data_IF_558477774395
#
_entry.id   IF_558477774395
#
_cell.length_a   1.000
_cell.length_b   1.000
_cell.length_c   1.000
_cell.angle_alpha   90.00
_cell.angle_beta   90.00
_cell.angle_gamma   90.00
#
_symmetry.space_group_name_H-M   'P 1'
#
loop_
_entity.id
_entity.type
_entity.pdbx_description
1 polymer ?
#
# COMPACT_ATOMS: atom_id res chain seq x y z
N UNK A 1 25.72 1.68 23.86
CA UNK A 1 24.57 2.46 22.94
C UNK A 1 24.34 1.64 21.97
N UNK A 2 23.32 1.10 22.21
CA UNK A 2 22.35 0.61 21.26
C UNK A 2 21.36 1.18 20.07
N UNK A 3 22.51 1.65 19.06
CA UNK A 3 21.88 2.22 17.98
C UNK A 3 20.63 1.81 17.55
N UNK A 4 19.75 2.34 17.59
CA UNK A 4 17.85 2.26 17.49
C UNK A 4 17.92 2.45 15.77
N UNK A 5 17.86 1.27 14.91
CA UNK A 5 17.59 1.05 13.76
C UNK A 5 16.47 1.96 13.47
N UNK A 6 16.43 3.21 12.97
CA UNK A 6 15.29 4.02 12.56
C UNK A 6 15.36 3.71 11.05
N UNK A 7 14.30 2.97 10.26
CA UNK A 7 13.67 2.97 9.28
C UNK A 7 13.84 3.78 8.25
N UNK A 8 14.33 3.93 7.32
CA UNK A 8 14.43 5.55 6.63
C UNK A 8 14.24 5.12 5.21
N UNK A 9 13.99 5.86 4.21
CA UNK A 9 13.43 5.37 3.06
C UNK A 9 13.93 7.30 2.39
N UNK A 10 14.06 6.63 1.33
CA UNK A 10 13.74 8.43 0.21
C UNK A 10 13.69 7.68 -1.29
N UNK A 11 12.64 8.74 -1.74
CA UNK A 11 11.93 8.52 -3.44
C UNK A 11 13.38 9.52 -3.96
N UNK A 12 14.01 9.13 -4.94
CA UNK A 12 14.64 9.36 -5.50
C UNK A 12 14.32 9.95 -6.97
N UNK A 13 13.56 9.18 -7.46
CA UNK A 13 12.65 9.88 -8.78
C UNK A 13 11.61 9.44 -8.26
N UNK A 14 10.25 10.72 -8.58
CA UNK A 14 9.33 10.33 -8.55
C UNK A 14 8.34 10.51 -9.86
N UNK A 15 8.71 11.15 -10.51
CA UNK A 15 7.70 11.46 -12.13
C UNK A 15 8.85 10.70 -13.27
N UNK A 16 7.75 9.98 -13.96
CA UNK A 16 8.42 9.20 -15.06
C UNK A 16 9.10 10.13 -15.91
N UNK A 17 10.45 9.66 -16.01
CA UNK A 17 11.46 10.38 -17.09
C UNK A 17 11.91 9.43 -18.14
N UNK A 18 12.18 9.90 -18.84
CA UNK A 18 13.10 9.34 -20.09
C UNK A 18 14.40 8.79 -19.70
N UNK A 19 14.72 7.34 -20.27
CA UNK A 19 16.32 7.30 -20.26
C UNK A 19 16.64 6.79 -21.36
N UNK A 20 17.66 7.17 -21.80
CA UNK A 20 18.79 6.57 -22.99
C UNK A 20 19.60 5.16 -22.65
N UNK A 21 20.32 4.35 -23.30
CA UNK A 21 20.81 3.35 -23.35
C UNK A 21 22.02 4.54 -22.53
N UNK A 22 22.47 5.52 -22.57
CA UNK A 22 23.96 6.35 -21.91
C UNK A 22 23.55 7.07 -20.74
N UNK A 23 22.75 7.50 -20.46
CA UNK A 23 22.11 8.27 -19.63
C UNK A 23 22.29 7.30 -18.25
N UNK A 24 22.53 8.45 -17.10
CA UNK A 24 22.64 7.55 -15.56
C UNK A 24 22.28 8.94 -14.93
N UNK A 25 21.52 8.40 -13.87
CA UNK A 25 21.09 9.10 -12.45
C UNK A 25 22.15 8.74 -11.65
N UNK A 26 22.66 9.31 -10.71
CA UNK A 26 23.79 9.65 -9.65
C UNK A 26 22.84 10.28 -8.66
N UNK A 27 23.19 9.55 -7.47
CA UNK A 27 22.77 9.50 -6.02
C UNK A 27 23.90 9.64 -5.03
N UNK A 28 24.55 10.24 -4.71
CA UNK A 28 25.30 10.07 -4.10
C UNK A 28 25.56 9.39 -2.58
N UNK A 29 26.20 8.94 -2.00
CA UNK A 29 26.11 8.16 -0.90
C UNK A 29 25.67 8.59 0.55
N UNK A 30 25.88 10.16 0.61
CA UNK A 30 25.39 11.00 1.68
C UNK A 30 24.29 11.28 2.22
N UNK A 31 23.55 11.34 0.95
CA UNK A 31 22.11 11.25 0.63
C UNK A 31 21.33 10.13 0.53
N UNK A 32 21.85 9.20 0.74
CA UNK A 32 21.18 7.79 0.25
C UNK A 32 21.14 7.23 2.54
N UNK A 33 19.58 6.59 2.39
CA UNK A 33 19.28 6.14 3.84
C UNK A 33 20.63 5.19 4.33
N UNK A 34 21.23 6.23 5.35
CA UNK A 34 22.03 4.64 6.06
C UNK A 34 21.96 3.12 6.50
N UNK A 35 22.55 1.88 5.21
CA UNK A 35 22.36 0.79 5.38
C UNK A 35 23.16 0.62 6.25
N UNK A 36 23.17 -0.64 7.45
CA UNK A 36 23.62 -1.01 8.31
C UNK A 36 23.79 -2.82 7.60
N UNK A 37 22.71 -3.70 7.41
CA UNK A 37 22.73 -4.88 7.25
C UNK A 37 21.69 -5.48 5.94
N UNK A 38 21.15 -4.54 5.67
CA UNK A 38 20.06 -4.36 5.15
C UNK A 38 19.48 -3.64 4.03
N UNK A 39 19.11 -4.02 2.87
CA UNK A 39 18.51 -2.83 1.92
C UNK A 39 16.96 -3.52 1.42
N UNK A 40 16.49 -2.38 0.30
CA UNK A 40 15.59 -2.28 -0.68
C UNK A 40 15.39 -1.66 -1.51
N UNK A 41 15.41 -1.54 -2.76
CA UNK A 41 15.19 -1.03 -3.96
C UNK A 41 13.95 -1.04 -4.65
N UNK A 42 13.31 -0.34 -4.75
CA UNK A 42 11.90 -0.32 -5.69
C UNK A 42 11.67 0.77 -6.68
N UNK A 43 11.47 0.48 -7.96
CA UNK A 43 11.43 1.00 -9.23
C UNK A 43 10.37 0.46 -10.16
N UNK A 44 9.79 1.21 -10.91
CA UNK A 44 8.91 1.41 -12.00
C UNK A 44 9.47 1.73 -13.11
N UNK A 45 9.72 0.88 -14.40
CA UNK A 45 10.36 0.95 -15.47
C UNK A 45 9.54 0.62 -16.20
N UNK A 46 9.91 0.61 -17.96
CA UNK A 46 9.45 0.12 -19.30
C UNK A 46 10.57 0.28 -20.12
N UNK A 47 10.94 -1.03 -20.62
CA UNK A 47 11.98 -1.13 -21.41
C UNK A 47 11.44 -0.84 -22.61
N UNK A 48 12.20 -0.26 -23.81
CA UNK A 48 11.41 0.31 -24.78
C UNK A 48 13.03 -0.64 -25.82
N UNK A 49 13.93 -0.43 -25.66
CA UNK A 49 14.88 -1.52 -25.76
C UNK A 49 16.26 -1.56 -25.08
N UNK A 50 17.08 -2.45 -25.13
CA UNK A 50 18.84 -2.56 -24.90
C UNK A 50 19.39 -3.05 -26.12
N UNK A 51 20.56 -3.16 -26.01
CA UNK A 51 21.66 -3.72 -26.81
C UNK A 51 21.78 -5.12 -26.17
N UNK A 52 22.34 -6.49 -26.73
CA UNK A 52 22.51 -7.06 -27.03
C UNK A 52 23.54 -7.66 -26.17
N UNK A 53 23.54 -7.52 -24.93
CA UNK A 53 24.58 -6.78 -23.99
C UNK A 53 23.99 -6.73 -22.94
N UNK A 54 24.44 -7.07 -21.54
CA UNK A 54 23.99 -6.64 -20.16
C UNK A 54 23.47 -5.35 -19.91
N UNK A 55 22.28 -5.12 -19.92
CA UNK A 55 21.92 -3.77 -19.44
C UNK A 55 21.88 -3.45 -17.87
N UNK A 56 22.27 -2.52 -17.35
CA UNK A 56 22.43 -2.01 -16.22
C UNK A 56 20.67 -1.24 -15.75
N UNK A 57 20.15 -1.53 -14.46
CA UNK A 57 18.93 -0.74 -14.02
C UNK A 57 19.60 -0.12 -13.29
N UNK A 58 19.84 -0.21 -11.72
CA UNK A 58 20.54 -0.14 -11.43
C UNK A 58 21.71 -0.69 -10.58
N UNK A 59 22.66 0.45 -10.00
CA UNK A 59 24.18 -0.22 -9.32
C UNK A 59 24.68 0.85 -8.42
N UNK A 60 24.99 0.33 -7.23
CA UNK A 60 25.37 1.04 -5.90
C UNK A 60 27.10 0.48 -5.78
N UNK A 61 27.90 1.49 -6.52
CA UNK A 61 29.19 0.77 -6.08
C UNK A 61 30.20 1.89 -7.10
N UNK A 62 31.77 1.92 -6.76
CA UNK A 62 32.35 2.39 -7.11
C UNK A 62 33.16 1.52 -8.28
N UNK A 63 32.90 0.23 -8.55
CA UNK A 63 33.47 -0.43 -9.56
C UNK A 63 33.00 -1.55 -10.18
N UNK A 64 32.96 -2.76 -11.07
CA UNK A 64 32.36 -3.85 -11.15
C UNK A 64 32.15 -4.68 -10.21
N UNK A 65 33.42 -4.49 -9.62
CA UNK A 65 33.38 -5.90 -8.39
C UNK A 65 32.89 -5.19 -7.13
N UNK A 66 32.11 -3.93 -6.82
CA UNK A 66 31.56 -3.18 -5.62
C UNK A 66 29.92 -3.16 -6.31
N UNK A 67 29.41 -3.84 -5.85
CA UNK A 67 28.21 -4.34 -6.35
C UNK A 67 26.71 -4.22 -5.57
N UNK A 68 26.74 -3.53 -4.48
CA UNK A 68 25.24 -3.88 -3.47
C UNK A 68 25.16 -2.61 -3.51
N UNK A 69 23.48 -2.90 -3.87
CA UNK A 69 23.31 -4.13 -5.07
C UNK A 69 23.13 -3.86 -6.15
N UNK A 70 22.92 -4.87 -7.46
CA UNK A 70 23.26 -4.41 -8.82
C UNK A 70 21.65 -5.30 -9.54
N UNK A 71 20.83 -4.52 -10.27
CA UNK A 71 20.29 -5.32 -10.98
C UNK A 71 20.38 -5.29 -12.78
N UNK A 72 19.86 -5.78 -12.97
CA UNK A 72 20.82 -5.96 -14.67
C UNK A 72 19.87 -6.96 -15.30
N UNK A 73 19.52 -6.37 -16.92
CA UNK A 73 18.78 -7.38 -17.64
C UNK A 73 19.96 -8.26 -18.42
N UNK A 74 19.88 -9.35 -18.86
CA UNK A 74 20.65 -10.10 -19.47
C UNK A 74 20.60 -9.96 -20.89
N UNK A 75 21.73 -10.22 -22.07
CA UNK A 75 21.64 -10.76 -22.93
C UNK A 75 20.46 -10.95 -23.72
N UNK A 76 19.88 -10.39 -24.95
CA UNK A 76 18.87 -10.78 -25.61
C UNK A 76 17.81 -11.23 -25.19
N UNK A 77 17.59 -11.74 -23.87
CA UNK A 77 16.30 -11.82 -23.47
C UNK A 77 15.62 -11.07 -21.83
N UNK A 78 16.38 -10.41 -22.31
CA UNK A 78 15.63 -8.92 -20.83
C UNK A 78 15.11 -9.72 -19.31
N UNK A 79 16.22 -10.88 -18.90
CA UNK A 79 15.79 -11.52 -18.04
C UNK A 79 16.78 -10.97 -16.66
N UNK A 80 16.08 -10.91 -15.75
CA UNK A 80 17.02 -10.51 -14.53
C UNK A 80 17.69 -10.72 -14.52
N UNK A 81 19.24 -10.39 -14.23
CA UNK A 81 20.44 -10.75 -13.50
C UNK A 81 20.73 -9.92 -12.26
N UNK A 82 20.53 -10.91 -10.99
CA UNK A 82 20.27 -9.98 -9.87
C UNK A 82 21.38 -10.39 -8.79
N UNK A 83 22.42 -9.42 -8.48
CA UNK A 83 23.40 -9.19 -7.90
C UNK A 83 23.70 -8.75 -6.37
N UNK A 84 24.87 -8.91 -5.70
CA UNK A 84 25.56 -7.89 -4.54
C UNK A 84 26.80 -8.86 -4.37
N UNK A 85 27.45 -8.23 -3.61
CA UNK A 85 28.71 -8.32 -3.19
C UNK A 85 29.29 -9.15 -1.96
N UNK A 86 29.55 -10.30 -1.85
CA UNK A 86 29.92 -10.77 -0.33
C UNK A 86 31.35 -10.98 -0.17
N UNK A 87 31.84 -11.23 0.97
CA UNK A 87 33.02 -11.39 1.26
C UNK A 87 33.81 -12.78 0.70
N UNK A 88 32.90 -13.86 0.24
CA UNK A 88 33.33 -15.15 -0.88
C UNK A 88 33.41 -14.61 -2.01
N UNK A 89 32.71 -13.78 -2.98
CA UNK A 89 32.57 -13.29 -4.29
C UNK A 89 32.38 -12.12 -4.54
N UNK A 90 32.49 -11.52 -5.53
CA UNK A 90 31.91 -10.03 -5.69
C UNK A 90 30.16 -10.54 -6.68
N UNK A 91 30.17 -11.28 -7.69
CA UNK A 91 29.04 -11.56 -8.27
C UNK A 91 28.62 -12.88 -7.43
N UNK A 92 27.81 -12.33 -6.78
CA UNK A 92 27.07 -13.64 -5.91
C UNK A 92 25.49 -13.01 -5.91
N UNK A 93 24.26 -14.05 -6.58
CA UNK A 93 22.76 -13.49 -6.88
C UNK A 93 22.21 -14.98 -7.48
N UNK A 94 21.33 -14.04 -8.69
CA UNK A 94 20.62 -14.94 -9.53
C UNK A 94 20.80 -14.20 -10.64
N UNK A 95 21.18 -15.96 -11.61
CA UNK A 95 22.26 -15.70 -12.55
C UNK A 95 20.93 -15.17 -13.89
N UNK A 96 19.90 -15.84 -14.11
CA UNK A 96 18.84 -15.91 -14.86
C UNK A 96 17.56 -15.81 -13.93
N UNK A 97 16.84 -14.72 -14.05
CA UNK A 97 15.54 -15.00 -13.44
C UNK A 97 14.33 -14.79 -14.39
N UNK A 98 13.25 -15.23 -14.80
CA UNK A 98 12.03 -15.44 -15.33
C UNK A 98 12.15 -16.06 -17.02
N UNK A 99 11.13 -15.59 -18.00
CA UNK A 99 11.37 -15.64 -19.21
C UNK A 99 11.48 -14.44 -19.76
N UNK A 100 11.89 -13.26 -19.04
CA UNK A 100 12.47 -11.62 -19.38
C UNK A 100 11.10 -11.04 -19.57
N UNK A 101 11.65 -9.46 -19.51
CA UNK A 101 10.46 -8.42 -19.40
C UNK A 101 10.04 -8.57 -20.99
N UNK A 102 8.59 -8.07 -20.80
CA UNK A 102 7.92 -7.97 -22.04
C UNK A 102 8.46 -6.13 -22.33
N UNK A 103 9.00 -5.67 -23.65
CA UNK A 103 9.33 -4.50 -24.41
C UNK A 103 7.92 -3.55 -24.30
N UNK A 104 7.84 -2.50 -23.96
CA UNK A 104 6.71 -1.68 -24.19
C UNK A 104 5.74 -1.84 -22.77
N UNK A 105 5.76 -2.94 -21.56
CA UNK A 105 5.19 -2.95 -20.52
C UNK A 105 5.61 -1.94 -19.30
N UNK A 106 4.53 -1.34 -18.31
CA UNK A 106 5.22 -1.31 -16.91
C UNK A 106 5.29 -2.37 -16.14
N UNK A 107 6.58 -2.58 -15.41
CA UNK A 107 6.56 -3.31 -14.27
C UNK A 107 7.07 -2.65 -13.42
N UNK A 108 6.51 -2.92 -11.98
CA UNK A 108 7.27 -2.65 -10.42
C UNK A 108 8.48 -4.03 -10.49
N UNK A 109 9.47 -3.41 -9.62
CA UNK A 109 10.37 -4.25 -9.51
C UNK A 109 10.79 -3.58 -8.03
N UNK A 110 10.68 -4.50 -6.84
CA UNK A 110 11.07 -4.37 -5.70
C UNK A 110 12.30 -5.83 -5.61
N UNK A 111 13.86 -5.28 -5.35
CA UNK A 111 14.97 -6.09 -5.05
C UNK A 111 15.02 -5.65 -3.15
N UNK A 112 15.16 -6.70 -2.32
CA UNK A 112 14.99 -6.81 -1.00
C UNK A 112 16.26 -7.68 -0.88
N UNK A 113 17.45 -7.15 0.39
CA UNK A 113 18.69 -8.21 0.53
C UNK A 113 18.98 -7.75 2.15
N UNK A 114 19.29 -9.01 2.40
CA UNK A 114 19.17 -8.90 4.06
C UNK A 114 20.59 -9.95 4.67
N UNK A 115 21.47 -9.24 5.27
CA UNK A 115 22.71 -9.94 5.37
C UNK A 115 22.04 -10.90 6.65
N UNK A 116 21.53 -10.18 8.17
CA UNK A 116 20.78 -11.23 8.72
C UNK A 116 19.94 -12.32 8.74
N UNK A 117 18.85 -12.19 8.02
CA UNK A 117 18.46 -13.18 7.00
C UNK A 117 19.06 -14.26 6.15
N UNK A 118 19.96 -13.63 5.55
CA UNK A 118 20.84 -14.44 4.39
C UNK A 118 20.29 -14.78 3.59
N UNK A 119 19.42 -13.64 2.74
CA UNK A 119 18.50 -14.28 1.83
C UNK A 119 18.44 -12.96 1.06
N UNK A 120 18.51 -12.79 -0.37
CA UNK A 120 18.08 -11.92 -1.34
C UNK A 120 16.98 -11.98 -2.33
N UNK A 121 15.67 -11.52 -2.54
CA UNK A 121 14.61 -11.42 -3.01
C UNK A 121 13.94 -10.53 -4.11
N UNK A 122 13.15 -10.95 -5.06
CA UNK A 122 12.73 -10.06 -6.44
C UNK A 122 11.61 -10.05 -6.24
N UNK A 123 10.69 -8.96 -6.55
CA UNK A 123 9.11 -8.76 -6.76
C UNK A 123 8.75 -8.73 -7.83
N UNK A 124 7.86 -8.93 -8.77
CA UNK A 124 7.51 -8.16 -10.22
C UNK A 124 6.27 -7.90 -9.87
N UNK A 125 5.31 -6.70 -10.09
CA UNK A 125 4.23 -6.45 -10.08
C UNK A 125 3.57 -7.30 -8.78
N UNK A 126 4.41 -7.07 -7.56
CA UNK A 126 4.12 -6.72 -6.15
C UNK A 126 3.88 -8.60 -5.68
N UNK A 127 4.43 -9.69 -7.11
CA UNK A 127 4.46 -10.70 -6.41
C UNK A 127 6.24 -11.67 -6.29
N UNK A 128 6.18 -12.78 -5.67
CA UNK A 128 7.63 -12.96 -5.31
C UNK A 128 7.88 -14.15 -6.69
N UNK A 129 9.37 -13.34 -7.35
CA UNK A 129 9.31 -13.90 -8.84
C UNK A 129 10.56 -15.02 -8.65
N UNK A 130 11.30 -15.06 -7.52
CA UNK A 130 12.59 -15.16 -7.08
C UNK A 130 13.56 -14.93 -6.10
N UNK A 131 14.54 -15.91 -5.53
CA UNK A 131 15.40 -15.38 -4.58
C UNK A 131 16.66 -16.03 -4.43
N UNK A 132 17.81 -15.50 -3.89
CA UNK A 132 19.02 -16.66 -3.79
C UNK A 132 19.30 -15.86 -1.85
N UNK A 133 19.19 -17.65 -1.38
CA UNK A 133 20.00 -18.02 0.05
C UNK A 133 21.55 -17.91 -0.34
N UNK A 134 22.15 -17.09 1.00
CA UNK A 134 23.27 -17.83 1.39
C UNK A 134 23.36 -18.67 1.93
N UNK A 135 24.22 -19.96 2.17
CA UNK A 135 24.45 -21.23 2.21
C UNK A 135 25.46 -21.05 3.28
N UNK A 136 26.67 -20.69 3.27
CA UNK A 136 27.67 -20.52 4.65
C UNK A 136 27.13 -19.53 5.79
N UNK A 137 25.95 -19.72 6.64
CA UNK A 137 25.62 -18.51 7.18
C UNK A 137 26.52 -17.93 8.46
N UNK A 138 27.30 -18.59 8.92
CA UNK A 138 28.05 -18.48 9.47
C UNK A 138 29.36 -17.38 9.15
N UNK A 139 29.72 -18.16 8.13
CA UNK A 139 30.99 -17.41 7.58
C UNK A 139 31.01 -16.65 6.13
N UNK A 140 30.02 -16.52 6.09
CA UNK A 140 29.75 -15.83 4.13
C UNK A 140 28.71 -14.61 4.84
N UNK A 141 29.40 -13.26 4.68
CA UNK A 141 28.62 -11.86 4.86
C UNK A 141 28.25 -10.96 3.64
N UNK A 142 27.55 -10.79 3.32
CA UNK A 142 27.20 -9.05 2.68
C UNK A 142 27.75 -7.95 2.67
N UNK A 143 28.36 -7.85 1.68
CA UNK A 143 28.94 -6.70 1.73
C UNK A 143 28.50 -5.63 1.27
N UNK A 144 27.88 -4.34 2.18
CA UNK A 144 27.21 -3.21 1.80
C UNK A 144 28.58 -1.90 1.73
N UNK A 145 27.94 -0.90 1.17
CA UNK A 145 29.13 -0.24 0.51
C UNK A 145 28.70 1.42 0.12
N UNK A 146 29.83 1.56 0.28
CA UNK A 146 29.78 3.28 0.63
C UNK A 146 29.87 4.67 -0.82
N UNK A 147 29.64 3.75 -1.91
CA UNK A 147 30.02 4.18 -3.53
C UNK A 147 28.46 4.70 -3.48
N UNK A 148 28.59 5.52 -4.78
CA UNK A 148 27.58 6.32 -4.89
C UNK A 148 26.30 5.21 -5.77
N UNK A 149 25.53 5.62 -5.58
CA UNK A 149 23.76 4.73 -6.21
C UNK A 149 23.35 5.48 -7.76
N UNK A 150 23.57 4.41 -8.99
CA UNK A 150 23.58 4.57 -10.38
C UNK A 150 22.35 3.71 -11.02
N UNK A 151 21.20 4.94 -11.42
CA UNK A 151 19.97 4.53 -12.26
C UNK A 151 20.30 4.51 -13.56
N UNK A 152 20.41 3.35 -14.23
CA UNK A 152 21.01 3.64 -16.06
C UNK A 152 22.26 2.93 -15.84
N UNK A 153 23.02 3.62 -17.06
CA UNK A 153 24.62 3.44 -16.77
C UNK A 153 25.02 3.30 -15.46
N UNK A 154 26.34 2.82 -15.36
CA UNK A 154 27.15 3.01 -13.89
C UNK A 154 28.30 3.46 -14.58
N UNK A 155 29.30 3.27 -13.35
CA UNK A 155 30.63 3.00 -13.60
C UNK A 155 31.35 1.81 -14.17
N UNK A 156 30.77 0.99 -14.67
CA UNK A 156 31.34 -0.31 -15.40
C UNK A 156 31.19 -0.27 -17.13
N UNK A 157 31.36 -1.04 -17.85
CA UNK A 157 31.56 -1.37 -19.22
C UNK A 157 30.02 -1.52 -19.77
N UNK A 158 28.97 -1.73 -18.55
CA UNK A 158 27.77 -2.17 -19.13
C UNK A 158 26.91 -0.61 -19.10
N UNK A 159 26.17 -0.23 -20.56
CA UNK A 159 25.23 0.64 -20.41
C UNK A 159 24.18 0.28 -19.93
N UNK A 160 23.39 1.65 -19.83
CA UNK A 160 21.53 1.32 -19.41
C UNK A 160 20.56 0.61 -20.40
N UNK A 161 19.36 0.77 -20.22
CA UNK A 161 18.45 0.16 -21.34
C UNK A 161 17.71 1.49 -22.29
N UNK A 162 16.89 1.52 -22.77
CA UNK A 162 15.85 2.38 -23.55
C UNK A 162 14.59 2.48 -22.68
N UNK A 163 14.32 3.55 -22.11
CA UNK A 163 12.94 3.53 -21.60
C UNK A 163 12.57 4.59 -20.92
N UNK A 164 11.22 4.32 -19.74
CA UNK A 164 11.00 5.19 -19.12
C UNK A 164 10.92 4.94 -17.30
N UNK A 165 11.40 5.19 -16.64
CA UNK A 165 11.50 4.56 -14.84
C UNK A 165 10.71 6.11 -14.23
N UNK A 166 10.39 5.36 -13.35
CA UNK A 166 9.90 6.21 -12.48
C UNK A 166 9.79 5.64 -10.46
N UNK A 167 9.42 6.62 -10.08
CA UNK A 167 8.96 5.59 -8.14
C UNK A 167 10.57 4.88 -8.06
N UNK A 168 11.72 5.67 -8.03
CA UNK A 168 13.15 4.96 -7.73
C UNK A 168 12.98 5.15 -6.19
N UNK A 169 12.81 4.37 -5.58
CA UNK A 169 13.03 4.10 -4.06
C UNK A 169 13.94 3.45 -3.30
N UNK A 170 14.69 4.02 -2.41
CA UNK A 170 15.78 3.43 -1.85
C UNK A 170 15.54 3.14 -0.29
N UNK A 171 15.68 1.92 0.32
CA UNK A 171 15.52 1.86 1.62
C UNK A 171 15.84 0.82 2.43
N UNK A 172 16.26 1.66 3.38
CA UNK A 172 17.48 1.40 4.67
C UNK A 172 17.32 -0.06 5.56
N UNK A 173 16.11 -0.90 4.88
CA UNK A 173 15.46 -2.28 5.49
C UNK A 173 15.26 -2.79 4.33
N UNK A 174 15.22 -3.95 4.76
CA UNK A 174 14.24 -5.10 3.79
C UNK A 174 12.75 -5.12 3.55
N UNK A 175 12.32 -4.98 3.06
CA UNK A 175 10.54 -4.88 2.38
C UNK A 175 10.30 -6.01 2.56
N UNK A 176 9.17 -6.53 3.55
CA UNK A 176 8.24 -7.93 3.70
C UNK A 176 7.43 -7.63 2.56
N UNK A 177 6.82 -9.29 2.06
CA UNK A 177 6.21 -9.15 1.02
C UNK A 177 4.60 -8.21 0.87
N UNK A 178 4.63 -8.09 2.21
CA UNK A 178 3.42 -6.96 2.21
C UNK A 178 3.35 -5.58 1.97
N UNK A 179 4.69 -4.87 2.81
CA UNK A 179 5.46 -3.88 2.45
C UNK A 179 5.69 -3.34 0.61
N UNK A 180 6.37 -4.97 0.09
CA UNK A 180 6.19 -4.67 -0.91
C UNK A 180 4.77 -4.72 -1.94
N UNK A 181 3.91 -5.08 -1.53
CA UNK A 181 2.58 -5.09 -2.05
C UNK A 181 1.69 -3.54 -2.04
N UNK A 182 2.09 -3.21 -1.00
CA UNK A 182 1.74 -1.69 -0.93
C UNK A 182 2.25 -0.45 -1.23
N UNK A 183 3.53 -0.85 -1.60
CA UNK A 183 4.55 0.09 -2.61
C UNK A 183 3.67 0.10 -3.81
N UNK A 184 4.03 -1.38 -4.42
CA UNK A 184 3.31 -1.71 -5.52
C UNK A 184 1.63 -1.20 -5.69
N UNK A 185 1.15 -1.58 -5.18
CA UNK A 185 -0.45 -0.88 -4.99
C UNK A 185 -0.85 1.00 -4.85
N UNK A 186 0.12 1.59 -3.83
CA UNK A 186 -0.16 2.91 -3.16
C UNK A 186 0.25 3.81 -4.40
N UNK A 187 0.87 2.80 -5.61
CA UNK A 187 1.15 3.64 -6.76
C UNK A 187 0.73 3.50 -8.10
N UNK A 188 -0.09 2.46 -8.29
CA UNK A 188 -0.86 2.56 -9.67
C UNK A 188 -1.88 3.65 -9.44
N UNK A 189 -1.84 4.46 -10.20
CA UNK A 189 -2.34 6.27 -10.10
C UNK A 189 -3.30 5.83 -9.09
N UNK A 190 -3.04 6.67 -8.22
CA UNK A 190 -4.66 5.97 -7.28
C UNK A 190 -5.74 7.56 -7.93
N UNK A 191 -6.86 6.62 -8.08
CA UNK A 191 -7.57 7.50 -8.88
C UNK A 191 -8.29 8.17 -7.69
N UNK A 192 -8.74 9.47 -8.22
CA UNK A 192 -9.46 10.06 -7.51
C UNK A 192 -10.43 9.64 -7.22
N UNK A 193 -10.99 9.58 -6.14
CA UNK A 193 -12.64 9.38 -5.86
C UNK A 193 -13.11 10.18 -5.87
N UNK A 194 -14.49 9.97 -6.58
CA UNK A 194 -15.47 11.22 -5.84
C UNK A 194 -16.97 10.95 -6.02
N UNK A 195 -17.61 11.95 -5.82
CA UNK A 195 -19.07 11.70 -5.65
C UNK A 195 -19.52 10.41 -6.75
N UNK A 196 -20.22 9.70 -6.71
CA UNK A 196 -20.57 8.54 -6.94
C UNK A 196 -19.98 7.62 -7.30
N UNK A 197 -18.58 7.73 -6.82
CA UNK A 197 -18.25 6.34 -6.97
C UNK A 197 -17.96 4.79 -6.14
N UNK A 198 -17.94 3.75 -6.90
CA UNK A 198 -18.33 2.55 -6.33
C UNK A 198 -16.73 2.25 -5.37
N UNK A 199 -17.21 2.14 -3.91
CA UNK A 199 -15.62 1.88 -3.54
C UNK A 199 -16.15 0.57 -2.22
N UNK A 200 -15.00 0.01 -1.86
CA UNK A 200 -14.71 -1.23 -1.05
C UNK A 200 -14.32 -0.11 0.55
N UNK A 201 -14.98 -0.35 1.50
CA UNK A 201 -13.80 -0.43 2.78
C UNK A 201 -13.11 -1.57 3.46
N UNK A 202 -11.88 -1.64 4.01
CA UNK A 202 -11.41 -2.74 4.14
C UNK A 202 -10.72 -2.41 5.79
N UNK A 203 -11.03 -3.11 6.61
CA UNK A 203 -10.83 -2.97 8.06
C UNK A 203 -9.09 -3.14 7.88
N UNK A 204 -8.32 -2.13 8.33
CA UNK A 204 -6.68 -2.27 8.35
C UNK A 204 -6.49 -3.88 8.68
N UNK A 205 -6.54 -3.65 9.86
CA UNK A 205 -5.74 -4.48 10.95
C UNK A 205 -6.48 -5.82 11.15
N UNK A 206 -7.26 -6.16 10.25
CA UNK A 206 -8.17 -7.66 10.21
C UNK A 206 -8.32 -8.07 8.39
N UNK A 207 -7.90 -6.91 7.56
CA UNK A 207 -8.39 -7.19 6.15
C UNK A 207 -9.52 -7.68 5.77
N UNK A 208 -10.29 -7.41 6.69
CA UNK A 208 -11.93 -7.95 6.08
C UNK A 208 -12.84 -6.91 5.75
N UNK A 209 -13.68 -6.69 4.85
CA UNK A 209 -14.23 -5.73 3.91
C UNK A 209 -15.76 -5.58 5.35
N UNK A 210 -16.01 -4.09 5.09
CA UNK A 210 -17.24 -3.58 5.42
C UNK A 210 -18.41 -3.50 4.75
N UNK A 211 -19.52 -4.48 5.51
CA UNK A 211 -20.32 -5.86 4.73
C UNK A 211 -21.65 -5.95 5.40
N UNK A 212 -22.50 -6.38 4.84
CA UNK A 212 -23.60 -6.76 5.46
C UNK A 212 -24.04 -8.41 5.08
N UNK A 213 -24.63 -8.92 5.83
CA UNK A 213 -24.95 -10.18 5.60
C UNK A 213 -27.17 -10.21 5.42
N UNK A 214 -27.09 -8.94 5.32
CA UNK A 214 -28.89 -8.69 5.13
C UNK A 214 -29.85 -9.01 6.20
N UNK A 215 -29.37 -8.56 7.48
CA UNK A 215 -29.23 -9.16 8.83
C UNK A 215 -30.04 -7.82 9.59
N UNK A 216 -31.33 -8.20 9.89
CA UNK A 216 -32.29 -6.94 10.56
C UNK A 216 -31.93 -6.56 12.21
N UNK A 217 -31.26 -5.81 12.90
CA UNK A 217 -31.70 -6.16 13.89
C UNK A 217 -33.14 -6.17 14.51
N UNK A 218 -33.34 -6.39 16.06
CA UNK A 218 -34.59 -7.14 16.51
C UNK A 218 -34.93 -6.05 17.38
N UNK A 219 -35.46 -4.51 16.73
CA UNK A 219 -35.32 -3.82 17.67
C UNK A 219 -36.90 -3.01 17.64
N UNK A 220 -37.55 -4.03 17.11
CA UNK A 220 -39.22 -3.87 17.29
C UNK A 220 -39.81 -3.84 15.96
N UNK A 221 -41.43 -3.85 15.31
CA UNK A 221 -41.89 -4.60 14.20
C UNK A 221 -41.55 -3.30 13.13
N UNK A 222 -40.83 -1.78 13.38
CA UNK A 222 -40.77 -1.23 11.95
C UNK A 222 -39.53 -0.90 11.76
N UNK A 223 -39.12 -1.32 12.91
CA UNK A 223 -37.34 -2.00 12.20
C UNK A 223 -36.86 -1.55 10.69
N UNK A 224 -36.31 -1.02 10.30
CA UNK A 224 -35.67 -0.62 9.41
C UNK A 224 -33.91 -0.60 8.83
N UNK A 225 -33.81 -1.46 10.25
CA UNK A 225 -31.88 -1.18 10.04
C UNK A 225 -31.16 -2.53 10.50
N UNK A 226 -30.55 -2.65 9.43
CA UNK A 226 -29.79 -3.67 9.43
C UNK A 226 -28.50 -3.74 9.48
N UNK A 227 -27.66 -5.11 10.16
CA UNK A 227 -26.67 -4.94 11.05
C UNK A 227 -25.77 -5.03 9.60
N UNK A 228 -24.24 -4.06 10.16
CA UNK A 228 -23.44 -3.92 9.59
C UNK A 228 -21.91 -4.69 10.23
N UNK A 229 -21.05 -5.28 8.98
CA UNK A 229 -19.95 -6.13 9.61
C UNK A 229 -18.93 -6.12 8.99
N UNK A 230 -17.92 -6.48 9.66
CA UNK A 230 -16.87 -7.07 8.98
C UNK A 230 -16.45 -8.41 8.73
N UNK A 231 -16.88 -9.18 7.56
CA UNK A 231 -17.06 -10.35 7.28
C UNK A 231 -15.94 -11.44 6.61
N UNK A 232 -15.07 -10.92 5.76
CA UNK A 232 -13.89 -12.19 5.08
C UNK A 232 -13.45 -11.24 4.50
N UNK A 233 -11.86 -11.69 3.70
CA UNK A 233 -11.18 -11.40 3.64
C UNK A 233 -10.94 -11.50 1.66
N UNK A 234 -12.13 -11.91 1.25
CA UNK A 234 -12.57 -12.24 0.09
C UNK A 234 -13.63 -10.64 -0.23
N UNK A 235 -13.19 -10.27 -1.34
CA UNK A 235 -13.87 -9.14 -1.54
C UNK A 235 -15.60 -9.77 -2.29
N UNK A 236 -16.67 -9.48 -2.00
CA UNK A 236 -17.83 -9.65 -2.48
C UNK A 236 -18.69 -8.55 -2.83
N UNK A 237 -18.56 -8.65 -4.52
CA UNK A 237 -19.02 -7.19 -5.04
C UNK A 237 -20.73 -7.30 -4.79
N UNK A 238 -21.51 -8.12 -3.94
CA UNK A 238 -22.54 -7.98 -3.64
C UNK A 238 -23.05 -7.08 -2.74
N UNK A 239 -22.30 -7.41 -1.34
CA UNK A 239 -22.74 -6.92 -0.27
C UNK A 239 -21.12 -5.89 0.17
N UNK A 240 -20.64 -5.52 -0.49
CA UNK A 240 -19.22 -4.99 0.04
C UNK A 240 -19.30 -3.52 -0.53
N UNK A 241 -19.81 -3.54 -1.64
CA UNK A 241 -20.09 -2.12 -2.23
C UNK A 241 -20.90 -1.14 -1.72
N UNK A 242 -20.39 0.38 -1.64
CA UNK A 242 -20.74 1.50 -1.32
C UNK A 242 -20.58 2.32 -2.11
N UNK A 243 -21.06 3.36 -2.34
CA UNK A 243 -21.44 4.26 -3.52
C UNK A 243 -21.14 5.91 -2.01
N UNK A 244 -20.19 6.67 -2.63
CA UNK A 244 -20.28 7.79 -2.43
C UNK A 244 -20.82 8.82 -2.35
N UNK A 245 -21.85 9.49 -1.45
CA UNK A 245 -23.06 10.35 -1.33
C UNK A 245 -22.63 11.62 -0.47
N UNK A 246 -22.83 12.71 -1.48
CA UNK A 246 -22.66 14.02 -0.52
C UNK A 246 -23.61 13.90 1.08
N UNK A 247 -23.22 14.76 1.68
CA UNK A 247 -23.63 14.93 3.09
C UNK A 247 -25.16 15.37 3.19
N UNK A 248 -26.20 14.57 3.92
CA UNK A 248 -27.34 15.37 4.42
C UNK A 248 -27.95 16.57 3.78
N UNK A 249 -29.29 16.52 2.99
CA UNK A 249 -29.35 18.29 2.39
C UNK A 249 -28.27 18.58 1.56
N UNK A 250 -27.01 18.24 0.99
CA UNK A 250 -26.00 18.43 0.12
C UNK A 250 -26.39 17.98 -1.54
N UNK A 251 -26.31 18.66 -2.59
CA UNK A 251 -26.37 18.42 -3.82
C UNK A 251 -24.91 18.46 -4.50
N UNK A 252 -24.81 17.73 -4.47
CA UNK A 252 -23.07 17.76 -5.00
C UNK A 252 -23.40 17.09 -6.66
N UNK A 253 -22.45 17.49 -7.59
CA UNK A 253 -22.18 16.72 -8.72
C UNK A 253 -21.68 15.87 -8.85
N UNK A 254 -22.14 14.22 -9.24
CA UNK A 254 -21.39 12.91 -9.68
C UNK A 254 -20.31 13.53 -10.40
N UNK A 255 -19.02 12.40 -10.51
CA UNK A 255 -17.44 13.00 -11.04
C UNK A 255 -16.56 14.08 -10.49
N UNK A 256 -17.56 14.60 -8.90
CA UNK A 256 -16.47 15.97 -8.28
C UNK A 256 -15.92 15.00 -7.54
N UNK A 257 -14.51 15.74 -7.24
CA UNK A 257 -13.20 14.52 -6.73
C UNK A 257 -14.03 15.28 -4.70
N UNK A 258 -13.75 14.01 -4.41
CA UNK A 258 -13.75 14.06 -2.52
C UNK A 258 -12.92 14.79 -2.13
N UNK A 259 -12.94 15.89 -1.05
CA UNK A 259 -11.84 16.70 -0.57
C UNK A 259 -11.46 15.52 0.25
N UNK A 260 -10.53 15.51 1.25
CA UNK A 260 -10.33 15.18 2.70
C UNK A 260 -10.55 16.23 3.51
N UNK A 261 -11.26 16.27 4.41
CA UNK A 261 -11.92 16.81 6.17
C UNK A 261 -13.22 17.68 5.50
N UNK A 262 -14.04 17.15 4.35
CA UNK A 262 -15.08 16.72 4.40
C UNK A 262 -16.27 15.69 5.11
N UNK A 263 -17.07 16.41 4.97
CA UNK A 263 -18.68 15.63 5.66
C UNK A 263 -19.32 14.79 4.28
N UNK A 264 -18.97 13.31 4.13
CA UNK A 264 -19.43 12.45 3.05
C UNK A 264 -20.78 11.66 4.01
N UNK A 265 -22.04 11.15 2.84
CA UNK A 265 -22.42 9.86 2.95
C UNK A 265 -22.06 8.66 2.71
N UNK A 266 -22.09 7.61 2.75
CA UNK A 266 -22.27 6.37 2.18
C UNK A 266 -23.59 5.59 1.81
N UNK A 267 -23.83 4.91 0.64
CA UNK A 267 -24.90 4.26 0.03
C UNK A 267 -24.59 3.12 -0.27
N UNK A 268 -24.93 1.96 0.38
CA UNK A 268 -24.63 1.05 0.12
C UNK A 268 -25.63 -0.06 -1.50
N UNK A 269 -24.59 -0.42 -2.41
CA UNK A 269 -25.07 -0.85 -3.66
C UNK A 269 -26.09 -1.33 -3.51
N UNK A 270 -26.48 -2.31 -3.15
CA UNK A 270 -27.66 -3.73 -3.26
C UNK A 270 -28.32 -3.17 -2.20
N UNK A 271 -28.48 -2.40 -1.87
CA UNK A 271 -30.08 -2.47 -0.86
C UNK A 271 -30.32 -1.14 -1.01
N UNK A 272 -29.46 0.43 -1.05
CA UNK A 272 -29.71 1.85 -1.01
C UNK A 272 -30.16 2.26 0.14
N UNK A 273 -29.43 1.53 1.56
CA UNK A 273 -29.61 1.89 2.22
C UNK A 273 -28.22 2.80 2.67
N UNK A 274 -28.28 3.71 3.60
CA UNK A 274 -27.16 4.40 3.84
C UNK A 274 -26.49 4.29 5.28
N UNK A 275 -25.08 4.24 5.42
CA UNK A 275 -24.36 3.74 6.51
C UNK A 275 -24.46 4.88 7.60
N UNK A 276 -25.43 4.68 8.94
CA UNK A 276 -26.11 4.98 9.72
C UNK A 276 -25.64 4.92 10.84
N UNK A 277 -25.41 5.53 11.70
CA UNK A 277 -24.95 5.95 13.42
C UNK A 277 -25.74 6.43 14.20
N UNK A 278 -26.06 5.88 15.21
CA UNK A 278 -26.80 7.36 16.80
C UNK A 278 -26.60 6.67 17.56
N UNK A 279 -26.50 7.28 18.34
CA UNK A 279 -26.91 7.53 20.17
C UNK A 279 -26.79 5.98 20.24
N UNK A 280 -26.69 5.94 22.16
CA UNK A 280 -26.50 5.19 22.74
C UNK A 280 -27.97 4.71 23.77
N UNK A 281 -28.93 5.66 23.21
CA UNK A 281 -30.26 5.75 23.82
C UNK A 281 -30.99 4.60 23.58
N UNK A 282 -31.94 4.58 24.21
CA UNK A 282 -32.97 3.29 24.70
C UNK A 282 -31.91 1.29 24.27
N UNK A 283 -31.14 1.07 24.50
CA UNK A 283 -30.10 0.40 24.41
C UNK A 283 -29.61 0.08 22.81
N UNK A 284 -29.19 0.82 22.30
CA UNK A 284 -28.99 0.89 20.69
C UNK A 284 -27.93 0.56 20.59
N UNK A 285 -27.35 -0.44 21.38
CA UNK A 285 -25.68 -0.81 21.36
C UNK A 285 -25.45 -2.05 20.97
N UNK A 286 -24.34 -2.00 20.82
CA UNK A 286 -24.06 -3.51 19.73
C UNK A 286 -23.85 -4.54 20.39
N UNK A 287 -24.33 -5.94 19.86
CA UNK A 287 -24.49 -7.22 20.57
C UNK A 287 -23.28 -7.47 21.57
N UNK A 288 -22.25 -7.80 21.21
CA UNK A 288 -21.13 -7.98 22.19
C UNK A 288 -20.63 -6.84 22.81
N UNK A 289 -19.76 -5.64 22.03
CA UNK A 289 -18.88 -4.78 23.08
C UNK A 289 -19.68 -3.64 23.92
N UNK A 290 -21.09 -3.95 22.97
CA UNK A 290 -21.91 -2.31 24.10
C UNK A 290 -21.95 -0.98 23.84
N UNK A 291 -21.18 -0.89 22.50
CA UNK A 291 -20.75 0.19 21.95
C UNK A 291 -21.87 0.90 21.38
N UNK A 292 -21.51 2.34 20.73
CA UNK A 292 -22.28 2.77 19.42
C UNK A 292 -22.56 2.08 18.08
N UNK A 293 -24.09 1.57 17.98
CA UNK A 293 -24.30 0.66 16.50
C UNK A 293 -24.02 1.43 15.54
N UNK A 294 -23.40 1.01 14.55
CA UNK A 294 -23.34 1.24 13.12
C UNK A 294 -24.48 0.11 12.52
N UNK A 295 -25.05 0.75 11.52
CA UNK A 295 -26.41 -0.18 10.57
C UNK A 295 -27.03 0.76 9.40
N UNK A 296 -27.06 -0.13 8.52
CA UNK A 296 -27.88 0.37 7.87
C UNK A 296 -29.51 0.59 7.24
N UNK A 297 -29.65 1.99 7.34
CA UNK A 297 -31.11 2.70 7.43
C UNK A 297 -31.30 3.28 6.15
N UNK A 298 -32.60 2.76 6.01
CA UNK A 298 -33.45 3.55 4.32
C UNK A 298 -33.61 5.22 4.75
N UNK A 299 -33.70 5.40 5.94
CA UNK A 299 -34.21 7.01 6.25
C UNK A 299 -32.99 7.77 6.20
N UNK A 300 -32.93 8.39 5.49
CA UNK A 300 -31.57 10.09 5.10
C UNK A 300 -32.03 10.68 6.15
N UNK A 301 -31.22 11.20 6.98
CA UNK A 301 -30.84 11.92 8.19
C UNK A 301 -29.46 12.46 8.52
N UNK A 302 -29.59 13.19 9.48
CA UNK A 302 -27.77 13.70 9.48
C UNK A 302 -27.16 12.47 10.69
N UNK A 303 -27.62 11.29 10.84
CA UNK A 303 -27.17 10.46 11.27
C UNK A 303 -26.01 9.07 10.09
N UNK A 304 -26.56 9.98 8.95
CA UNK A 304 -25.51 9.07 7.72
C UNK A 304 -24.67 9.98 7.78
N UNK A 305 -23.99 10.65 8.60
CA UNK A 305 -23.20 12.13 7.91
C UNK A 305 -21.90 11.34 8.62
N UNK A 306 -20.51 11.42 7.94
CA UNK A 306 -19.24 10.84 8.33
C UNK A 306 -18.69 11.49 7.70
N UNK A 307 -17.20 12.18 8.49
CA UNK A 307 -16.26 13.23 8.36
C UNK A 307 -15.40 12.22 7.94
N UNK A 308 -14.40 12.48 7.13
CA UNK A 308 -13.66 12.21 6.33
C UNK A 308 -12.33 12.35 6.61
N UNK A 309 -11.17 11.96 6.91
CA UNK A 309 -9.74 12.21 7.81
C UNK A 309 -8.78 11.09 6.76
N UNK A 310 -7.99 11.59 6.32
CA UNK A 310 -6.79 10.32 5.55
C UNK A 310 -5.48 10.36 7.19
N UNK A 311 -5.11 9.30 7.16
CA UNK A 311 -4.11 9.06 8.04
C UNK A 311 -2.99 9.58 7.29
N UNK A 312 -2.29 9.98 7.97
CA UNK A 312 -0.59 10.44 7.46
C UNK A 312 0.34 8.70 7.83
N UNK A 313 0.57 8.25 6.82
CA UNK A 313 2.04 6.84 6.68
C UNK A 313 3.02 7.03 7.86
N UNK A 314 3.46 8.50 7.79
CA UNK A 314 4.74 8.67 8.29
C UNK A 314 4.62 9.69 10.05
N UNK A 315 3.46 9.85 10.50
CA UNK A 315 3.06 10.17 11.58
C UNK A 315 2.15 9.31 12.20
N UNK A 316 1.46 10.13 13.65
CA UNK A 316 0.55 9.55 13.93
C UNK A 316 -0.99 10.40 13.88
N UNK A 317 -1.18 11.29 13.08
CA UNK A 317 -1.59 12.51 12.71
C UNK A 317 -2.41 12.29 11.20
N UNK A 318 -3.51 13.06 11.12
CA UNK A 318 -4.43 12.95 10.09
C UNK A 318 -3.45 13.94 9.41
N UNK A 319 -3.41 13.31 7.92
CA UNK A 319 -3.55 14.56 6.40
C UNK A 319 -5.23 14.86 6.39
N UNK A 320 -5.55 16.20 6.62
CA UNK A 320 -6.55 16.85 6.17
C UNK A 320 -6.64 18.02 4.67
N UNK A 321 -5.50 17.26 3.99
CA UNK A 321 -5.14 18.51 2.89
C UNK A 321 -5.20 17.76 1.13
N UNK A 322 -6.09 18.33 0.57
CA UNK A 322 -6.18 17.56 -1.10
C UNK A 322 -7.55 17.13 -1.19
N UNK A 323 -7.52 15.57 -2.12
CA UNK A 323 -8.80 14.88 -2.50
C UNK A 323 -8.36 13.47 -1.79
N UNK A 324 -9.31 12.83 -1.68
CA UNK A 324 -9.40 11.37 -1.28
C UNK A 324 -9.52 10.44 -2.67
N UNK A 325 -8.15 9.49 -2.27
CA UNK A 325 -7.56 8.60 -3.46
C UNK A 325 -7.87 7.03 -3.13
N UNK A 326 -8.25 6.23 -4.15
CA UNK A 326 -7.68 4.68 -4.19
C UNK A 326 -7.01 4.87 -3.35
N UNK A 327 -6.88 3.84 -2.45
CA UNK A 327 -5.74 2.55 -1.52
C UNK A 327 -5.62 4.01 -0.28
N UNK A 328 -6.13 5.33 -0.07
CA UNK A 328 -5.87 5.82 1.06
C UNK A 328 -6.11 5.05 2.31
N UNK A 329 -5.52 5.51 3.20
CA UNK A 329 -6.05 4.92 4.88
C UNK A 329 -6.52 6.19 5.12
N UNK A 330 -8.08 6.11 5.83
CA UNK A 330 -8.93 6.76 6.73
C UNK A 330 -9.88 6.53 7.53
N UNK A 331 -10.13 7.75 8.44
CA UNK A 331 -10.81 7.60 9.89
C UNK A 331 -12.08 8.18 9.22
N UNK A 332 -13.30 7.74 9.98
CA UNK A 332 -14.50 8.00 9.25
C UNK A 332 -15.13 8.64 10.82
N UNK A 333 -15.54 9.81 10.92
CA UNK A 333 -15.81 10.21 12.41
C UNK A 333 -17.50 10.75 12.30
N UNK A 334 -18.13 9.77 12.65
CA UNK A 334 -19.75 10.53 12.96
C UNK A 334 -20.18 11.33 13.39
N UNK A 335 -20.53 12.17 12.72
CA UNK A 335 -20.85 13.79 13.08
C UNK A 335 -21.66 13.61 14.08
N UNK A 336 -23.02 13.53 14.41
CA UNK A 336 -24.58 14.21 14.85
C UNK A 336 -24.14 13.18 16.46
N UNK A 337 -23.19 12.43 16.59
CA UNK A 337 -22.82 11.78 18.33
C UNK A 337 -21.51 12.58 18.95
N UNK A 338 -20.82 13.55 18.35
CA UNK A 338 -20.01 14.48 18.51
C UNK A 338 -18.27 13.32 18.57
N UNK A 339 -18.64 12.80 17.64
CA UNK A 339 -17.66 12.27 16.18
C UNK A 339 -16.61 11.57 16.81
N UNK A 340 -17.35 9.99 17.51
CA UNK A 340 -16.81 8.62 17.26
C UNK A 340 -16.08 8.35 16.03
N UNK A 341 -15.27 7.68 15.90
CA UNK A 341 -14.83 6.95 15.04
C UNK A 341 -15.44 5.46 14.80
N UNK A 342 -15.32 5.26 13.54
CA UNK A 342 -16.02 3.59 13.06
C UNK A 342 -14.83 2.89 13.21
N UNK A 343 -14.83 1.85 13.84
CA UNK A 343 -14.37 1.08 14.52
C UNK A 343 -14.70 -0.61 14.44
N UNK A 344 -13.80 -1.47 14.10
CA UNK A 344 -14.19 -3.51 14.35
C UNK A 344 -13.04 -3.45 14.72
N UNK A 345 -12.52 -4.89 15.32
CA UNK A 345 -12.20 -5.43 15.88
C UNK A 345 -11.93 -6.92 15.97
N UNK A 346 -11.11 -7.64 16.70
CA UNK A 346 -11.17 -9.00 16.17
C UNK A 346 -11.71 -10.39 16.87
N UNK A 347 -12.91 -9.13 17.83
CA UNK A 347 -13.89 -10.43 18.75
C UNK A 347 -14.91 -10.55 17.31
N UNK A 348 -15.15 -11.85 17.85
CA UNK A 348 -15.96 -12.08 16.10
C UNK A 348 -17.71 -12.93 16.70
N UNK A 349 -18.31 -11.88 16.10
CA UNK A 349 -19.87 -12.74 16.22
C UNK A 349 -19.76 -13.88 15.93
N UNK A 350 -21.28 -14.79 16.67
CA UNK A 350 -21.35 -16.64 16.21
C UNK A 350 -21.13 -17.24 15.01
N UNK A 351 -21.42 -16.15 13.78
CA UNK A 351 -21.10 -16.59 12.30
C UNK A 351 -19.64 -15.98 11.80
N UNK A 352 -18.35 -15.94 12.68
CA UNK A 352 -17.39 -15.90 12.45
C UNK A 352 -17.43 -14.27 11.62
N UNK A 353 -18.40 -13.22 11.50
CA UNK A 353 -18.12 -11.91 10.79
C UNK A 353 -17.67 -11.15 12.35
N UNK A 354 -16.98 -10.16 12.13
CA UNK A 354 -16.90 -8.99 12.96
C UNK A 354 -17.84 -8.12 13.54
N UNK A 355 -17.80 -7.11 14.71
CA UNK A 355 -18.69 -6.16 14.60
C UNK A 355 -18.45 -5.27 14.18
N UNK A 356 -18.97 -3.89 13.81
CA UNK A 356 -18.49 -2.73 13.57
C UNK A 356 -19.78 -1.45 14.46
N UNK A 357 -18.73 -1.00 14.81
CA UNK A 357 -19.13 0.24 16.09
C UNK A 357 -19.06 1.71 15.54
N UNK A 358 -19.14 2.32 16.57
CA UNK A 358 -18.65 3.72 16.34
C UNK A 358 -17.85 3.68 17.99
N UNK A 359 -16.45 4.03 18.42
CA UNK A 359 -15.98 4.50 19.44
C UNK A 359 -15.35 5.77 19.49
N UNK A 360 -15.12 6.39 20.86
CA UNK A 360 -14.03 7.48 20.80
C UNK A 360 -12.73 6.88 21.65
N UNK A 361 -12.19 6.31 20.49
CA UNK A 361 -10.56 6.11 20.01
C UNK A 361 -9.90 7.50 20.74
N UNK A 362 -8.78 7.44 21.41
CA UNK A 362 -7.50 8.39 21.54
C UNK A 362 -7.05 8.72 21.08
N UNK A 363 -7.37 8.65 19.54
CA UNK A 363 -6.51 8.50 18.28
C UNK A 363 -5.42 8.05 18.01
N UNK A 364 -4.92 6.96 18.59
CA UNK A 364 -3.58 5.42 18.60
C UNK A 364 -4.50 4.80 18.47
N UNK A 365 -5.28 4.46 18.05
CA UNK A 365 -6.17 2.54 18.66
C UNK A 365 -6.15 2.33 16.73
N UNK A 366 -5.77 0.94 16.55
CA UNK A 366 -5.32 0.41 15.08
C UNK A 366 -6.82 -0.18 14.57
N UNK A 367 -8.32 0.24 15.40
CA UNK A 367 -8.91 -0.32 15.40
C UNK A 367 -9.83 0.54 14.23
N UNK A 368 -9.65 1.51 14.20
CA UNK A 368 -10.33 2.85 13.52
C UNK A 368 -10.14 2.80 11.65
N UNK A 369 -9.16 2.11 11.37
CA UNK A 369 -8.58 2.64 10.26
C UNK A 369 -8.51 1.82 9.43
N UNK A 370 -9.21 2.62 8.01
CA UNK A 370 -9.82 1.65 6.89
C UNK A 370 -9.21 1.99 5.33
N UNK A 371 -9.19 1.05 4.80
CA UNK A 371 -8.52 1.62 3.31
C UNK A 371 -9.87 1.34 2.60
N UNK A 372 -9.49 2.47 1.99
CA UNK A 372 -10.77 2.68 0.95
C UNK A 372 -10.52 2.50 -0.42
N UNK A 373 -10.76 1.15 -1.19
CA UNK A 373 -10.48 0.70 -2.27
C UNK A 373 -11.37 0.42 -3.68
N UNK A 374 -10.83 1.72 -4.56
CA UNK A 374 -12.21 1.35 -5.90
C UNK A 374 -12.76 0.53 -6.51
N UNK A 375 -13.80 0.41 -6.56
CA UNK A 375 -14.71 -0.77 -7.69
C UNK A 375 -14.70 0.24 -8.72
N UNK A 376 -13.96 -0.69 -9.90
CA UNK A 376 -14.54 -0.24 -11.45
C UNK A 376 -15.91 -0.90 -12.08
#
# INVERSE_FOLDING_TARGET
>A
MTKHIVREWVELISDPISMGKQDQRVFEHADLPTVIDKLSVTIRLKIHNHEPNYATIFHKGTNTDIRTPILQLTPNKSKFHVRFTGNWGSNVGIEELDDGLVVNKWYHIAYTLSDPEKRLDIYVDGEWVGFYCIQNVKTQKVIFNNGPFYVGRSTTHHIGFSGEICNVRYFNWRLSAEEVKEDFFDEFQKKPIVYGSRIALVHVSTRKYLSTKKIQYDLGPDNQQYMVICNRPERDLENDVWTIIGANGTSISEGTPVSLNTIIGFKHQAIGHNLHSHDTSYDKVTPISKQQQVTMCSHVNIDDDWLIRRYNTNTTSYDDTGHLMDGDNISLFHISTNKPALCSHTILLGDGSQEVFCCHGDGSDRNNKWRIELID
#
